data_IF_616112839612
#
_entry.id   IF_616112839612
#
_cell.length_a   1.000
_cell.length_b   1.000
_cell.length_c   1.000
_cell.angle_alpha   90.00
_cell.angle_beta   90.00
_cell.angle_gamma   90.00
#
_symmetry.space_group_name_H-M   'P 1'
#
loop_
_entity.id
_entity.type
_entity.pdbx_description
1 polymer ?
#
# COMPACT_ATOMS: atom_id res chain seq x y z
N UNK A 1 -9.89 25.49 5.99
CA UNK A 1 -8.31 25.82 6.36
C UNK A 1 -8.13 26.56 4.93
N UNK A 2 -7.09 27.83 4.95
CA UNK A 2 -6.51 28.55 3.64
C UNK A 2 -5.47 27.59 3.81
N UNK A 3 -4.81 26.92 2.54
CA UNK A 3 -3.66 26.47 2.35
C UNK A 3 -2.68 27.27 2.04
N UNK A 4 -1.97 27.99 3.10
CA UNK A 4 -1.31 28.44 2.46
C UNK A 4 0.44 27.92 1.70
N UNK A 5 0.64 28.61 0.86
CA UNK A 5 1.83 28.09 -0.37
C UNK A 5 3.20 27.64 0.52
N UNK A 6 3.03 28.72 1.57
CA UNK A 6 4.63 28.86 2.12
C UNK A 6 4.42 27.53 3.51
N UNK A 7 3.37 27.15 3.76
CA UNK A 7 3.77 25.77 4.58
C UNK A 7 4.13 24.50 3.41
N UNK A 8 4.85 23.54 4.42
CA UNK A 8 5.04 21.68 3.50
C UNK A 8 3.33 21.68 3.76
N UNK A 9 2.85 20.85 2.72
CA UNK A 9 1.90 20.27 1.72
C UNK A 9 2.13 19.25 0.73
N UNK A 10 0.96 18.61 1.17
CA UNK A 10 1.19 17.04 0.21
C UNK A 10 0.92 18.06 -1.26
N UNK A 11 1.65 17.44 -2.72
CA UNK A 11 1.28 18.36 -3.68
C UNK A 11 0.33 18.70 -4.58
N UNK A 12 -1.06 17.59 -3.85
CA UNK A 12 -2.37 17.90 -4.03
C UNK A 12 -3.44 18.90 -3.84
N UNK A 13 -2.23 19.24 -2.89
CA UNK A 13 -3.10 20.57 -1.74
C UNK A 13 -1.91 22.12 -2.09
N UNK A 14 -1.22 22.05 -3.07
CA UNK A 14 -0.58 22.80 -3.90
C UNK A 14 -1.54 24.09 -4.21
N UNK A 15 -1.34 25.43 -3.83
CA UNK A 15 -2.07 26.21 -4.65
C UNK A 15 -1.09 26.97 -5.57
N UNK A 16 0.43 27.33 -5.55
CA UNK A 16 0.93 27.70 -6.71
C UNK A 16 1.26 26.43 -7.97
N UNK A 17 0.82 25.51 -7.83
CA UNK A 17 0.89 24.00 -8.72
C UNK A 17 -0.30 23.36 -8.84
N UNK A 18 -0.95 23.24 -9.94
CA UNK A 18 -2.74 23.11 -10.06
C UNK A 18 -2.49 21.74 -10.24
N UNK A 19 -3.45 20.71 -9.47
CA UNK A 19 -3.56 19.64 -9.61
C UNK A 19 -4.72 19.00 -9.96
N UNK A 20 -4.21 17.92 -11.07
CA UNK A 20 -5.17 17.45 -12.07
C UNK A 20 -5.86 16.28 -11.04
N UNK A 21 -6.98 15.55 -10.67
CA UNK A 21 -7.24 13.91 -10.65
C UNK A 21 -7.42 13.21 -11.57
N UNK A 22 -6.25 12.29 -12.04
CA UNK A 22 -6.47 11.31 -12.63
C UNK A 22 -6.91 9.87 -12.70
N UNK A 23 -6.78 9.14 -13.28
CA UNK A 23 -7.62 7.57 -13.10
C UNK A 23 -6.03 6.77 -13.58
N UNK A 24 -5.09 7.67 -14.85
CA UNK A 24 -3.91 6.90 -14.41
C UNK A 24 -2.99 7.22 -13.67
N UNK A 25 -2.33 5.76 -13.17
CA UNK A 25 -1.03 6.29 -11.77
C UNK A 25 0.26 6.49 -12.26
N UNK A 26 0.49 6.70 -13.76
CA UNK A 26 1.47 6.76 -14.36
C UNK A 26 1.73 8.34 -14.21
N UNK A 27 3.37 8.64 -14.20
CA UNK A 27 4.18 9.54 -14.00
C UNK A 27 4.73 9.85 -15.46
N UNK A 28 4.03 11.16 -16.15
CA UNK A 28 4.97 11.34 -17.42
C UNK A 28 5.45 12.51 -17.06
N UNK A 29 6.51 13.09 -18.02
CA UNK A 29 7.32 14.49 -18.37
C UNK A 29 6.24 15.00 -19.16
N UNK A 30 6.16 16.26 -18.53
CA UNK A 30 5.28 17.07 -19.19
C UNK A 30 3.73 16.93 -19.08
N UNK A 31 3.60 15.97 -17.59
CA UNK A 31 2.07 15.62 -16.88
C UNK A 31 1.88 16.72 -16.55
N UNK A 32 0.44 16.70 -15.86
CA UNK A 32 -0.36 17.95 -15.60
C UNK A 32 -0.25 17.85 -13.84
N UNK A 33 0.63 16.68 -13.58
CA UNK A 33 1.03 16.97 -11.96
C UNK A 33 2.56 16.18 -11.43
N UNK A 34 3.38 16.67 -12.38
CA UNK A 34 4.68 16.61 -12.59
C UNK A 34 5.13 17.80 -11.95
N UNK A 35 5.16 19.24 -12.02
CA UNK A 35 5.55 20.17 -11.59
C UNK A 35 4.99 20.29 -10.23
N UNK A 36 5.84 20.61 -9.15
CA UNK A 36 5.78 20.85 -7.42
C UNK A 36 6.69 22.34 -6.90
N UNK A 37 5.80 22.75 -6.04
CA UNK A 37 7.32 24.02 -5.91
C UNK A 37 8.01 23.51 -4.08
N UNK A 38 8.94 24.31 -3.84
CA UNK A 38 9.84 24.21 -2.85
C UNK A 38 9.38 23.30 -1.67
N UNK A 39 7.78 23.87 -1.29
CA UNK A 39 7.18 23.05 -0.62
C UNK A 39 6.25 21.93 -0.30
N UNK A 40 6.42 21.44 -1.89
CA UNK A 40 5.73 20.30 -1.81
C UNK A 40 6.34 18.78 -1.03
N UNK A 41 5.64 18.25 -0.48
CA UNK A 41 5.79 16.59 -0.35
C UNK A 41 5.25 15.66 -0.87
N UNK A 42 5.68 14.58 -1.68
CA UNK A 42 5.31 13.56 -1.97
C UNK A 42 4.34 13.00 -0.68
N UNK A 43 3.03 12.83 -1.09
CA UNK A 43 2.00 11.79 -0.16
C UNK A 43 2.47 10.48 0.08
N UNK A 44 3.34 9.75 -0.62
CA UNK A 44 3.28 8.48 -0.19
C UNK A 44 4.48 8.34 0.55
N UNK A 45 5.64 8.58 0.33
CA UNK A 45 7.28 8.81 1.04
C UNK A 45 7.45 9.91 2.16
N UNK A 46 6.47 11.01 2.61
CA UNK A 46 6.66 11.59 3.34
C UNK A 46 7.67 12.63 3.49
N UNK A 47 8.53 12.87 2.22
CA UNK A 47 9.76 13.44 2.23
C UNK A 47 9.29 14.45 0.96
N UNK A 48 10.87 15.87 0.51
CA UNK A 48 10.10 16.84 -0.15
C UNK A 48 9.94 16.25 -2.07
N UNK A 49 8.96 16.57 -2.37
CA UNK A 49 8.86 16.22 -3.89
C UNK A 49 10.08 16.32 -4.80
N UNK A 50 10.93 17.37 -4.39
CA UNK A 50 12.63 17.32 -4.90
C UNK A 50 13.46 16.17 -4.92
N UNK A 51 12.95 15.56 -3.33
CA UNK A 51 13.83 14.15 -3.36
C UNK A 51 12.93 12.74 -3.63
N UNK A 52 12.35 12.91 -4.81
CA UNK A 52 11.10 11.55 -4.83
C UNK A 52 11.76 10.63 -5.89
N UNK A 53 12.56 10.08 -5.24
CA UNK A 53 13.04 9.35 -6.67
C UNK A 53 11.36 8.30 -7.53
N UNK A 54 10.23 8.36 -6.79
CA UNK A 54 9.08 7.48 -7.40
C UNK A 54 8.56 8.71 -8.00
N UNK A 55 8.69 10.05 -7.95
CA UNK A 55 8.07 10.76 -8.37
C UNK A 55 7.37 10.47 -9.92
N UNK A 56 7.45 10.66 -10.88
CA UNK A 56 7.82 10.26 -12.46
C UNK A 56 8.00 8.64 -12.33
N UNK A 57 8.27 7.88 -12.15
CA UNK A 57 8.75 6.52 -12.10
C UNK A 57 7.89 5.96 -11.87
N UNK A 58 7.04 6.12 -10.85
CA UNK A 58 5.44 5.12 -10.02
C UNK A 58 4.85 6.43 -9.78
N UNK A 59 4.79 6.95 -10.63
CA UNK A 59 3.54 8.03 -10.50
C UNK A 59 2.82 8.67 -9.29
N UNK A 60 4.17 8.87 -8.06
CA UNK A 60 4.22 9.55 -6.91
C UNK A 60 3.39 11.00 -7.07
N UNK A 61 3.83 12.07 -8.14
CA UNK A 61 3.30 13.08 -8.74
C UNK A 61 1.43 12.72 -8.28
N UNK A 62 1.47 12.46 -8.80
CA UNK A 62 -0.48 12.00 -9.06
C UNK A 62 -0.84 10.89 -7.49
N UNK A 63 -0.10 11.56 -6.54
CA UNK A 63 -0.62 10.62 -4.99
C UNK A 63 -1.71 11.64 -4.56
N UNK A 64 -2.35 10.97 -3.67
CA UNK A 64 -3.38 12.19 -2.63
C UNK A 64 -4.26 11.45 -2.42
N UNK A 65 -5.06 12.07 -1.03
CA UNK A 65 -5.38 10.96 0.30
C UNK A 65 -7.19 10.71 -0.14
N UNK A 66 -7.66 10.92 -1.08
CA UNK A 66 -8.87 10.79 -1.51
C UNK A 66 -8.91 9.38 -2.46
N UNK A 67 -7.83 8.73 -3.25
CA UNK A 67 -7.61 7.00 -3.72
C UNK A 67 -7.39 6.73 -2.34
N UNK A 68 -8.22 5.73 -2.45
CA UNK A 68 -7.87 4.55 -1.48
C UNK A 68 -6.63 3.72 -1.75
N UNK A 69 -6.14 3.85 -3.49
CA UNK A 69 -4.96 3.24 -3.63
C UNK A 69 -3.78 3.67 -3.07
N UNK A 70 -3.67 5.18 -3.00
CA UNK A 70 -2.65 6.23 -2.54
C UNK A 70 -2.52 5.87 -0.90
N UNK A 71 -3.57 5.66 -0.67
CA UNK A 71 -3.71 5.14 1.04
C UNK A 71 -2.92 4.29 1.09
N UNK A 72 -2.99 3.45 0.70
CA UNK A 72 -2.67 1.91 0.73
C UNK A 72 -1.07 1.74 0.37
N UNK A 73 -0.71 2.36 -0.45
CA UNK A 73 0.78 2.73 -0.61
C UNK A 73 1.41 3.44 0.38
N UNK A 74 0.86 4.21 0.77
CA UNK A 74 1.77 5.39 1.60
C UNK A 74 1.27 4.55 3.24
N UNK A 75 0.53 3.58 3.55
CA UNK A 75 0.27 3.10 5.07
C UNK A 75 1.15 1.76 5.02
N UNK A 76 1.55 1.37 3.55
CA UNK A 76 2.59 0.21 3.33
C UNK A 76 4.48 0.99 3.29
N UNK A 77 4.23 2.47 2.97
CA UNK A 77 5.35 2.53 3.19
C UNK A 77 5.99 3.10 4.17
N UNK A 78 4.57 3.75 4.89
CA UNK A 78 5.17 3.91 6.90
C UNK A 78 5.23 3.23 7.10
N UNK A 79 5.11 1.76 7.17
CA UNK A 79 4.69 0.67 8.31
C UNK A 79 5.96 0.25 8.27
N UNK A 80 6.73 0.16 6.68
CA UNK A 80 8.12 -0.53 6.53
C UNK A 80 7.98 -2.09 6.73
N UNK A 81 7.09 -2.55 7.05
CA UNK A 81 6.79 -4.13 7.80
C UNK A 81 7.24 -5.16 6.93
N UNK A 82 7.42 -5.25 5.50
CA UNK A 82 8.03 -5.98 4.58
C UNK A 82 9.34 -5.21 4.22
N UNK A 83 10.11 -4.11 4.26
CA UNK A 83 11.03 -4.04 4.08
C UNK A 83 11.98 -4.42 5.40
N UNK A 84 11.16 -4.52 6.53
CA UNK A 84 11.95 -5.20 7.28
C UNK A 84 11.56 -6.89 7.63
N UNK A 85 10.88 -7.14 6.72
CA UNK A 85 10.40 -8.66 7.16
C UNK A 85 11.98 -9.54 6.94
N UNK A 86 11.72 -10.44 7.52
CA UNK A 86 12.99 -11.51 7.77
C UNK A 86 12.83 -12.72 7.13
N UNK A 87 11.75 -13.01 6.44
CA UNK A 87 11.46 -13.83 5.62
C UNK A 87 11.89 -13.51 4.04
N UNK A 88 11.79 -12.61 3.49
CA UNK A 88 12.20 -12.27 2.30
C UNK A 88 13.55 -12.35 2.04
N UNK A 89 14.27 -11.85 2.66
CA UNK A 89 15.90 -11.90 3.05
C UNK A 89 16.39 -13.29 3.22
N UNK A 90 15.74 -14.12 4.53
CA UNK A 90 16.23 -15.17 4.23
C UNK A 90 15.54 -16.33 3.28
N UNK A 91 14.60 -16.35 3.02
CA UNK A 91 14.24 -17.19 1.74
C UNK A 91 15.16 -16.70 0.44
N UNK A 92 16.17 -15.78 0.55
CA UNK A 92 16.96 -15.66 -1.02
C UNK A 92 16.00 -14.88 -1.88
N UNK A 93 15.08 -14.28 -1.99
CA UNK A 93 14.17 -14.17 -2.67
C UNK A 93 14.86 -13.24 -3.49
N UNK A 94 14.58 -12.99 -5.01
CA UNK A 94 15.52 -12.02 -6.18
C UNK A 94 14.09 -10.87 -5.75
N UNK A 95 14.80 -9.60 -6.81
CA UNK A 95 13.78 -8.14 -6.33
C UNK A 95 12.75 -8.31 -7.12
N UNK A 96 12.45 -9.50 -7.96
CA UNK A 96 11.23 -9.89 -8.76
C UNK A 96 10.13 -10.67 -8.05
N UNK A 97 10.00 -11.44 -6.84
CA UNK A 97 9.40 -11.75 -5.51
C UNK A 97 9.31 -10.82 -4.63
N UNK A 98 10.33 -10.20 -4.11
CA UNK A 98 10.18 -9.00 -3.10
C UNK A 98 9.26 -7.85 -3.84
N UNK A 99 9.31 -7.63 -5.04
CA UNK A 99 8.26 -6.70 -5.89
C UNK A 99 6.65 -7.66 -5.79
N UNK A 100 6.96 -8.60 -5.75
CA UNK A 100 5.67 -9.45 -5.90
C UNK A 100 4.85 -9.67 -4.31
N UNK A 101 6.19 -9.66 -3.41
CA UNK A 101 5.46 -9.62 -2.23
C UNK A 101 5.07 -8.00 -1.71
N UNK A 102 5.62 -6.78 -2.22
CA UNK A 102 5.10 -5.69 -2.32
C UNK A 102 3.82 -5.20 -2.86
N UNK A 103 3.66 -5.76 -3.94
CA UNK A 103 2.47 -5.74 -4.71
C UNK A 103 1.07 -6.23 -4.00
N UNK A 104 1.34 -7.67 -3.37
CA UNK A 104 0.09 -8.15 -2.56
C UNK A 104 -0.07 -7.54 -1.63
N UNK A 105 0.78 -6.87 -0.72
CA UNK A 105 0.44 -6.32 0.56
C UNK A 105 -0.31 -5.12 0.25
N UNK A 106 0.37 -4.12 -0.79
CA UNK A 106 -0.47 -2.66 -1.06
C UNK A 106 -2.21 -3.64 -1.92
N UNK A 107 -2.08 -4.51 -2.30
CA UNK A 107 -3.50 -5.07 -2.62
C UNK A 107 -4.39 -5.44 -1.52
N UNK A 108 -4.08 -5.79 -0.42
CA UNK A 108 -5.01 -6.29 0.72
C UNK A 108 -4.99 -4.92 1.68
N UNK A 109 -4.08 -4.39 1.78
CA UNK A 109 -4.12 -3.00 2.40
C UNK A 109 -5.42 -1.75 1.19
N UNK A 110 -5.31 -2.33 0.17
CA UNK A 110 -6.83 -1.27 -0.23
C UNK A 110 -7.71 -2.04 -0.36
N UNK A 111 -7.59 -3.41 -0.37
CA UNK A 111 -9.13 -3.93 -0.11
C UNK A 111 -9.37 -3.96 1.45
N UNK A 112 -8.97 -3.42 2.43
CA UNK A 112 -9.39 -2.89 3.86
C UNK A 112 -9.66 -1.83 3.93
N UNK A 113 -9.11 -0.84 2.89
CA UNK A 113 -9.59 0.38 2.78
C UNK A 113 -11.03 1.07 2.01
N UNK A 114 -11.21 0.02 0.70
CA UNK A 114 -12.11 -0.27 0.49
C UNK A 114 -13.60 -0.78 1.27
N UNK A 115 -12.97 -1.79 1.88
CA UNK A 115 -14.22 -2.14 3.19
C UNK A 115 -14.44 -1.46 3.96
N UNK A 116 -13.40 -0.75 4.66
CA UNK A 116 -13.83 0.57 5.76
C UNK A 116 -14.62 1.80 5.24
N UNK A 117 -13.96 2.18 3.94
CA UNK A 117 -14.97 3.38 3.04
C UNK A 117 -16.33 2.65 2.61
N UNK A 118 -16.79 1.34 2.76
CA UNK A 118 -17.92 1.32 2.42
C UNK A 118 -18.15 1.30 0.84
N UNK A 119 -17.26 0.48 -0.24
CA UNK A 119 -17.20 0.92 -1.21
C UNK A 119 -18.13 -0.41 -1.64
N UNK A 120 -18.77 -0.61 -2.74
CA UNK A 120 -20.20 -1.47 -2.63
C UNK A 120 -19.21 -2.45 -3.94
N UNK A 121 -17.75 -1.80 -4.98
CA UNK A 121 -17.21 -2.46 -5.60
C UNK A 121 -18.04 -2.19 -6.74
N UNK A 122 -17.51 -2.84 -8.11
CA UNK A 122 -18.18 -3.43 -9.19
C UNK A 122 -19.64 -3.89 -9.42
N UNK A 123 -20.58 -2.73 -9.42
CA UNK A 123 -22.10 -3.51 -9.77
C UNK A 123 -23.04 -2.96 -8.71
N UNK A 124 -22.53 -1.82 -8.07
CA UNK A 124 -23.31 -1.65 -7.33
C UNK A 124 -24.24 -1.79 -6.10
N UNK A 125 -23.94 -3.40 -5.99
CA UNK A 125 -24.74 -4.82 -5.10
C UNK A 125 -24.41 -4.25 -3.50
N UNK A 126 -25.21 -3.88 -2.48
CA UNK A 126 -24.52 -3.69 -1.02
C UNK A 126 -23.96 -4.89 -0.40
N UNK A 127 -23.85 -6.39 -1.23
CA UNK A 127 -23.35 -7.55 -0.88
C UNK A 127 -22.34 -7.76 -0.29
N UNK A 128 -21.92 -7.54 0.78
CA UNK A 128 -20.78 -7.10 1.65
C UNK A 128 -19.09 -6.73 1.41
N UNK A 129 -19.20 -5.32 2.00
CA UNK A 129 -18.16 -4.76 1.96
C UNK A 129 -16.56 -5.63 2.22
N UNK A 130 -16.75 -6.58 2.88
CA UNK A 130 -15.89 -7.61 3.11
C UNK A 130 -15.05 -8.44 1.85
N UNK A 131 -15.86 -8.30 0.47
CA UNK A 131 -16.01 -8.93 -0.23
C UNK A 131 -14.28 -8.19 -1.21
N UNK A 132 -14.06 -7.50 -0.84
CA UNK A 132 -12.69 -6.73 -1.43
C UNK A 132 -11.65 -7.61 -0.84
N UNK A 133 -11.79 -8.26 0.34
CA UNK A 133 -10.57 -8.63 1.27
C UNK A 133 -10.22 -10.48 0.60
N UNK A 134 -11.73 -11.08 0.81
CA UNK A 134 -11.94 -12.16 0.06
C UNK A 134 -11.38 -12.29 -1.28
N UNK A 135 -11.68 -11.17 -2.09
CA UNK A 135 -11.21 -11.38 -3.61
C UNK A 135 -9.68 -11.30 -3.79
N UNK A 136 -9.11 -10.37 -3.17
CA UNK A 136 -7.61 -10.58 -2.70
C UNK A 136 -7.12 -11.19 -2.51
N UNK A 137 -7.59 -12.38 -1.68
CA UNK A 137 -7.08 -13.66 -0.85
C UNK A 137 -7.68 -14.43 -1.41
N UNK A 138 -9.05 -14.66 -2.02
CA UNK A 138 -8.74 -15.83 -3.71
C UNK A 138 -7.94 -15.53 -4.94
N UNK A 139 -7.76 -14.26 -5.16
CA UNK A 139 -6.57 -14.00 -6.08
C UNK A 139 -5.10 -14.10 -6.29
N UNK A 140 -4.70 -14.53 -4.91
CA UNK A 140 -3.35 -14.60 -3.96
C UNK A 140 -3.17 -16.17 -3.87
N UNK A 141 -4.75 -16.97 -3.53
CA UNK A 141 -4.46 -18.63 -3.91
C UNK A 141 -4.39 -18.96 -5.26
N UNK A 142 -5.03 -18.45 -6.47
CA UNK A 142 -4.92 -18.75 -7.86
C UNK A 142 -3.27 -18.31 -8.06
N UNK A 143 -2.97 -17.03 -7.53
CA UNK A 143 -1.25 -17.17 -7.93
C UNK A 143 -0.66 -17.95 -7.36
N UNK A 144 -0.69 -18.44 -6.21
CA UNK A 144 0.20 -19.68 -5.40
C UNK A 144 0.23 -20.84 -6.26
N UNK A 145 -1.22 -21.48 -6.90
CA UNK A 145 -1.61 -22.15 -7.49
C UNK A 145 -0.36 -22.35 -8.98
N UNK A 146 -0.53 -20.61 -9.39
CA UNK A 146 0.31 -20.78 -10.60
C UNK A 146 1.75 -20.90 -10.30
N UNK A 147 2.09 -20.39 -9.52
CA UNK A 147 3.83 -20.55 -9.15
C UNK A 147 4.36 -21.89 -9.03
N UNK A 148 3.17 -22.87 -8.12
CA UNK A 148 3.77 -24.48 -7.75
C UNK A 148 3.76 -25.03 -9.15
N UNK A 149 2.89 -24.90 -10.37
CA UNK A 149 2.30 -25.59 -11.38
C UNK A 149 3.40 -25.07 -12.56
N UNK A 150 4.44 -23.71 -12.27
CA UNK A 150 5.12 -23.04 -13.04
C UNK A 150 6.30 -22.77 -12.53
N UNK A 151 6.88 -21.82 -13.55
CA UNK A 151 8.37 -21.09 -13.65
C UNK A 151 8.78 -20.93 -12.60
N UNK A 152 7.88 -19.79 -11.37
CA UNK A 152 8.31 -19.25 -10.38
C UNK A 152 8.77 -19.83 -9.25
N UNK A 153 8.11 -21.38 -9.41
CA UNK A 153 8.19 -21.89 -7.66
C UNK A 153 7.91 -21.40 -6.50
N UNK A 154 8.80 -22.33 -5.60
CA UNK A 154 8.41 -21.96 -4.22
C UNK A 154 8.78 -20.87 -3.27
N UNK A 155 9.82 -19.60 -3.96
CA UNK A 155 9.98 -18.80 -3.43
C UNK A 155 9.09 -17.78 -3.64
N UNK A 156 8.79 -17.74 -5.10
CA UNK A 156 7.97 -16.67 -5.19
C UNK A 156 6.39 -16.82 -4.45
N UNK A 157 5.65 -17.90 -4.44
CA UNK A 157 4.31 -18.49 -3.71
C UNK A 157 5.16 -17.94 -1.94
N UNK A 158 5.70 -18.35 -1.49
CA UNK A 158 6.50 -16.76 -0.18
C UNK A 158 5.95 -16.07 -0.06
N UNK A 159 6.93 -15.47 -1.15
CA UNK A 159 6.65 -13.97 -1.63
C UNK A 159 5.67 -13.26 -1.16
N UNK A 160 4.58 -14.34 -2.25
CA UNK A 160 3.19 -14.28 -2.10
C UNK A 160 2.04 -13.71 -0.42
N UNK A 161 2.50 -14.90 -0.04
CA UNK A 161 2.06 -15.60 1.83
C UNK A 161 2.34 -14.31 2.28
N UNK A 162 4.05 -13.69 2.18
CA UNK A 162 4.51 -12.38 2.93
C UNK A 162 3.36 -11.74 3.09
N UNK A 163 3.14 -10.73 1.92
CA UNK A 163 2.58 -9.79 1.25
C UNK A 163 1.54 -9.69 1.88
N UNK A 164 0.71 -10.81 1.54
CA UNK A 164 -0.93 -10.59 2.17
C UNK A 164 -1.44 -11.05 3.81
N UNK A 165 -0.04 -11.88 4.22
CA UNK A 165 0.21 -11.60 5.96
C UNK A 165 0.70 -9.97 6.13
N UNK A 166 1.38 -9.97 5.76
CA UNK A 166 1.60 -8.57 6.43
C UNK A 166 0.63 -7.29 5.94
N UNK A 167 -0.32 -7.61 4.88
CA UNK A 167 -1.35 -6.56 5.06
C UNK A 167 -2.40 -6.64 6.22
N UNK A 168 -2.44 -8.19 6.34
CA UNK A 168 -3.67 -8.37 7.69
C UNK A 168 -3.40 -8.26 8.65
N UNK A 169 -1.46 -7.99 8.88
CA UNK A 169 -1.46 -7.65 10.20
C UNK A 169 -1.26 -6.12 10.52
N UNK A 170 -1.18 -5.48 9.34
CA UNK A 170 -0.70 -4.02 9.17
C UNK A 170 -2.44 -3.49 10.10
N UNK A 171 -3.39 -4.00 9.32
CA UNK A 171 -4.62 -3.46 9.38
C UNK A 171 -5.15 -4.14 10.69
N UNK A 172 -4.53 -5.26 11.81
CA UNK A 172 -4.96 -5.99 12.72
C UNK A 172 -4.52 -5.25 13.61
N UNK A 173 -2.75 -4.89 13.60
CA UNK A 173 -1.85 -4.20 14.42
C UNK A 173 -2.77 -3.07 15.30
N UNK A 174 -2.92 -3.29 16.46
CA UNK A 174 -2.82 -2.07 17.59
C UNK A 174 -2.46 -1.54 18.61
N UNK A 175 -0.93 -1.12 18.57
CA UNK A 175 0.02 -1.22 19.30
C UNK A 175 -0.50 -0.62 20.52
N UNK A 176 -1.44 0.67 20.78
CA UNK A 176 -2.02 1.15 21.69
C UNK A 176 -3.13 0.15 22.15
N UNK A 177 -3.89 -0.66 21.72
CA UNK A 177 -4.89 -1.34 22.10
C UNK A 177 -4.10 -2.56 22.66
N UNK A 178 -3.24 -2.98 22.58
CA UNK A 178 -2.60 -4.48 23.09
C UNK A 178 -3.06 -4.73 24.71
N UNK A 179 -2.99 -3.32 25.41
CA UNK A 179 -3.21 -3.32 27.07
C UNK A 179 -4.72 -3.63 27.37
N UNK A 180 -5.43 -3.90 26.31
CA UNK A 180 -6.89 -3.77 26.66
C UNK A 180 -7.31 -5.30 26.34
N UNK A 181 -7.54 -5.93 27.29
CA UNK A 181 -7.94 -7.36 27.32
C UNK A 181 -8.50 -8.13 26.29
N UNK A 182 -9.95 -7.50 25.51
CA UNK A 182 -10.29 -7.19 24.66
C UNK A 182 -9.58 -7.44 23.12
N UNK A 183 -8.60 -6.93 22.88
CA UNK A 183 -7.05 -6.61 21.97
C UNK A 183 -6.09 -7.82 22.39
N UNK A 184 -6.48 -8.46 23.00
CA UNK A 184 -4.92 -9.66 23.39
C UNK A 184 -5.01 -10.23 22.38
N UNK A 185 -5.50 -10.34 21.39
CA UNK A 185 -5.25 -11.15 19.92
C UNK A 185 -4.79 -10.35 19.01
N UNK A 186 -4.73 -8.69 18.85
CA UNK A 186 -3.69 -8.50 18.05
C UNK A 186 -2.03 -8.41 18.44
N UNK A 187 -1.83 -8.39 19.70
CA UNK A 187 -0.26 -8.75 19.97
C UNK A 187 0.14 -10.23 19.79
N UNK A 188 -0.70 -11.47 19.47
CA UNK A 188 -0.34 -12.37 18.80
C UNK A 188 0.09 -12.51 17.23
N UNK A 189 -0.97 -11.80 16.58
CA UNK A 189 -0.45 -11.82 15.22
C UNK A 189 0.43 -11.19 14.24
N UNK A 190 0.68 -10.09 14.80
CA UNK A 190 2.37 -9.54 14.94
C UNK A 190 3.55 -10.10 15.32
N UNK A 191 3.68 -10.41 16.90
CA UNK A 191 4.89 -11.60 17.74
C UNK A 191 4.65 -13.14 16.82
N UNK A 192 3.62 -12.83 16.41
CA UNK A 192 4.00 -14.77 15.62
C UNK A 192 4.48 -14.40 14.02
N UNK A 193 3.88 -13.05 13.42
CA UNK A 193 4.89 -12.53 12.26
C UNK A 193 6.01 -12.24 12.39
N UNK A 194 6.39 -11.09 13.79
CA UNK A 194 8.09 -11.25 13.86
C UNK A 194 8.57 -13.14 14.62
N UNK A 195 8.29 -13.85 14.67
CA UNK A 195 8.97 -15.23 15.45
C UNK A 195 9.31 -16.05 14.14
N UNK A 196 8.96 -15.93 13.04
CA UNK A 196 8.98 -16.30 11.68
C UNK A 196 10.53 -15.73 11.10
#
# INVERSE_FOLDING_TARGET
GTFSSDLPHARAHCVNRPFKIVKDRVGVEGGNNETYCPNCFCYVCDFKASACQGWLRVGHCHAHDKDPYWRALREFTRTEMLSNSPLLPALGCDEAAQMEAHRWCVNGLLAFHRYRDGDPGPGGVFNHSFQHVTDVASSAMKAIVGHLSGPKGPRTTLAVLDGITSSIVINTWRPGAAQDAKHKWCKGTYAAYKAI
#
